data_IF_109347812361
#
_entry.id   IF_109347812361
#
_cell.length_a   1.000
_cell.length_b   1.000
_cell.length_c   1.000
_cell.angle_alpha   90.00
_cell.angle_beta   90.00
_cell.angle_gamma   90.00
#
_symmetry.space_group_name_H-M   'P 1'
#
loop_
_entity.id
_entity.type
_entity.pdbx_description
1 polymer ?
#
# COMPACT_ATOMS: atom_id res chain seq x y z
N UNK A 1 -8.41 -0.53 -15.85
CA UNK A 1 -8.09 -2.05 -16.78
C UNK A 1 -8.58 -2.58 -17.77
N UNK A 2 -9.94 -2.98 -17.44
CA UNK A 2 -10.64 -3.09 -18.78
C UNK A 2 -10.61 -2.41 -19.57
N UNK A 3 -11.35 -1.21 -20.06
CA UNK A 3 -11.00 0.16 -20.78
C UNK A 3 -9.53 0.21 -21.15
N UNK A 4 -8.74 -0.04 -20.43
CA UNK A 4 -7.17 0.30 -20.47
C UNK A 4 -6.83 -0.79 -21.79
N UNK A 5 -7.34 -2.63 -21.37
CA UNK A 5 -6.91 -3.18 -22.69
C UNK A 5 -7.15 -2.28 -23.87
N UNK A 6 -8.84 -2.36 -24.23
CA UNK A 6 -9.32 -1.67 -25.55
C UNK A 6 -8.35 -0.33 -26.01
N UNK A 7 -8.37 0.77 -25.22
CA UNK A 7 -7.87 1.77 -25.01
C UNK A 7 -6.07 1.59 -25.86
N UNK A 8 -5.29 0.81 -25.22
CA UNK A 8 -4.06 0.39 -25.49
C UNK A 8 -3.69 -0.33 -26.30
N UNK A 9 -4.71 -1.42 -26.55
CA UNK A 9 -4.24 -2.66 -27.58
C UNK A 9 -5.20 -2.70 -28.42
N UNK A 10 -6.35 -2.23 -28.09
CA UNK A 10 -7.38 -2.40 -29.16
C UNK A 10 -8.25 -3.78 -28.60
N UNK A 11 -7.57 -4.65 -27.80
CA UNK A 11 -8.22 -5.67 -27.64
C UNK A 11 -9.27 -5.46 -26.40
N UNK A 12 -10.49 -6.31 -27.06
CA UNK A 12 -12.14 -6.41 -26.16
C UNK A 12 -12.04 -7.12 -25.17
N UNK A 13 -11.24 -7.33 -24.00
CA UNK A 13 -11.42 -7.77 -22.91
C UNK A 13 -12.92 -8.64 -22.16
N UNK A 14 -12.80 -9.67 -21.66
CA UNK A 14 -13.86 -10.22 -20.69
C UNK A 14 -14.29 -9.82 -19.51
N UNK A 15 -15.25 -9.34 -19.33
CA UNK A 15 -15.26 -9.41 -17.66
C UNK A 15 -16.26 -10.18 -17.42
N UNK A 16 -15.45 -11.49 -16.03
CA UNK A 16 -16.05 -12.24 -15.62
C UNK A 16 -16.00 -12.28 -14.19
N UNK A 17 -16.92 -12.97 -13.35
CA UNK A 17 -17.53 -12.38 -11.99
C UNK A 17 -17.40 -13.90 -11.45
N UNK A 18 -17.03 -13.99 -9.95
CA UNK A 18 -17.48 -14.79 -9.29
C UNK A 18 -17.61 -14.56 -7.69
N UNK A 19 -18.61 -15.20 -6.80
CA UNK A 19 -18.35 -14.91 -5.49
C UNK A 19 -17.51 -15.72 -4.80
N UNK A 20 -16.89 -14.84 -3.92
CA UNK A 20 -16.21 -15.71 -2.80
C UNK A 20 -16.87 -16.51 -1.81
N UNK A 21 -16.51 -17.79 -1.54
CA UNK A 21 -17.20 -18.59 -0.34
C UNK A 21 -17.06 -18.11 0.78
N UNK A 22 -16.20 -17.51 1.00
CA UNK A 22 -16.09 -16.92 2.56
C UNK A 22 -16.91 -16.28 3.40
N UNK A 23 -16.71 -15.64 4.45
CA UNK A 23 -17.77 -15.55 4.99
C UNK A 23 -18.37 -13.56 4.66
N UNK A 24 -17.25 -13.36 4.33
CA UNK A 24 -17.44 -11.81 3.42
C UNK A 24 -17.62 -12.23 2.22
N UNK A 25 -18.96 -12.15 1.79
CA UNK A 25 -19.70 -12.66 0.26
C UNK A 25 -18.83 -11.35 -0.82
N UNK A 26 -18.02 -11.25 -0.89
CA UNK A 26 -17.04 -10.36 -2.05
C UNK A 26 -17.10 -10.64 -3.14
N UNK A 27 -17.56 -9.62 -3.90
CA UNK A 27 -17.84 -10.19 -5.88
C UNK A 27 -16.42 -9.82 -6.13
N UNK A 28 -15.74 -11.25 -6.94
CA UNK A 28 -14.25 -10.75 -7.32
C UNK A 28 -14.74 -10.55 -8.73
N UNK A 29 -14.28 -9.68 -9.60
CA UNK A 29 -14.16 -9.59 -11.14
C UNK A 29 -12.83 -9.98 -11.74
N UNK A 30 -12.97 -10.46 -12.86
CA UNK A 30 -11.79 -10.72 -13.00
C UNK A 30 -11.78 -10.50 -14.87
N UNK A 31 -10.80 -9.30 -15.27
CA UNK A 31 -10.95 -8.71 -16.54
C UNK A 31 -9.74 -10.20 -17.22
N UNK A 32 -10.02 -10.78 -18.27
CA UNK A 32 -9.49 -11.81 -18.96
C UNK A 32 -9.76 -11.55 -20.40
N UNK A 33 -8.25 -11.56 -20.82
CA UNK A 33 -8.09 -11.86 -22.61
C UNK A 33 -7.31 -13.13 -22.81
N UNK A 34 -7.56 -13.66 -23.46
CA UNK A 34 -6.40 -15.13 -24.77
C UNK A 34 -6.17 -14.17 -26.06
N UNK A 35 -6.24 -13.18 -26.12
CA UNK A 35 -6.21 -12.54 -27.50
C UNK A 35 -4.46 -11.95 -27.45
N UNK A 36 -3.67 -12.13 -28.09
CA UNK A 36 -2.26 -11.53 -28.16
C UNK A 36 -1.55 -11.25 -27.10
N UNK A 37 -1.43 -12.70 -26.02
CA UNK A 37 -0.73 -12.78 -24.94
C UNK A 37 0.58 -12.47 -24.33
N UNK A 38 1.09 -13.08 -25.30
CA UNK A 38 2.63 -13.30 -25.65
C UNK A 38 3.13 -12.19 -25.99
N UNK A 39 2.40 -10.74 -27.05
CA UNK A 39 2.86 -9.56 -27.51
C UNK A 39 2.77 -8.26 -26.30
N UNK A 40 1.32 -9.08 -25.80
CA UNK A 40 1.04 -8.15 -23.97
C UNK A 40 2.40 -8.21 -23.32
N UNK A 41 2.55 -9.77 -22.88
CA UNK A 41 3.52 -9.93 -21.96
C UNK A 41 4.94 -9.22 -22.44
N UNK A 42 5.10 -9.51 -23.63
CA UNK A 42 6.93 -8.91 -23.86
C UNK A 42 6.75 -7.10 -23.60
N UNK A 43 5.48 -6.62 -24.58
CA UNK A 43 5.17 -5.37 -24.60
C UNK A 43 5.36 -4.55 -22.77
N UNK A 44 4.35 -5.21 -22.45
CA UNK A 44 4.58 -4.69 -20.84
C UNK A 44 6.07 -4.78 -19.64
N UNK A 45 6.75 -5.72 -20.60
CA UNK A 45 8.14 -6.32 -20.21
C UNK A 45 7.75 -7.39 -18.51
N UNK A 46 6.70 -8.24 -18.83
CA UNK A 46 6.13 -8.82 -17.85
C UNK A 46 6.86 -10.50 -18.47
N UNK A 47 7.07 -10.63 -19.37
CA UNK A 47 7.91 -11.85 -19.59
C UNK A 47 8.86 -12.06 -21.18
N UNK A 48 10.05 -12.39 -20.99
CA UNK A 48 11.16 -12.50 -22.38
C UNK A 48 10.30 -13.36 -22.62
N UNK A 49 10.08 -13.94 -24.58
CA UNK A 49 9.75 -14.78 -25.29
C UNK A 49 10.94 -16.45 -24.89
N UNK A 50 12.10 -15.93 -24.43
CA UNK A 50 12.91 -17.01 -24.10
C UNK A 50 13.17 -17.30 -22.31
N UNK A 51 13.05 -16.51 -22.03
CA UNK A 51 13.73 -16.43 -20.20
C UNK A 51 11.97 -16.54 -19.60
N UNK A 52 10.94 -16.40 -19.99
CA UNK A 52 9.62 -17.13 -19.02
C UNK A 52 9.36 -15.26 -18.10
N UNK A 53 8.39 -15.72 -17.21
CA UNK A 53 8.18 -14.46 -16.61
C UNK A 53 9.06 -13.75 -15.79
N UNK A 54 9.09 -12.50 -15.86
CA UNK A 54 9.97 -11.52 -15.44
C UNK A 54 9.26 -11.18 -13.91
N UNK A 55 9.89 -11.50 -12.70
CA UNK A 55 9.46 -11.12 -11.30
C UNK A 55 9.82 -10.11 -10.96
N UNK A 56 10.60 -9.30 -11.50
CA UNK A 56 10.56 -7.63 -11.57
C UNK A 56 10.30 -6.34 -11.76
N UNK A 57 10.52 -5.58 -11.40
CA UNK A 57 10.13 -4.33 -12.22
C UNK A 57 11.72 -3.97 -13.00
N UNK A 58 10.79 -3.67 -14.06
CA UNK A 58 11.85 -3.22 -15.72
C UNK A 58 12.68 -1.93 -15.12
N UNK A 59 14.30 -2.23 -15.42
CA UNK A 59 15.24 -1.34 -15.10
C UNK A 59 14.43 0.68 -15.97
N UNK A 60 13.99 0.46 -16.69
CA UNK A 60 13.83 1.76 -17.27
C UNK A 60 12.62 2.59 -16.82
N UNK A 61 12.14 1.64 -15.78
CA UNK A 61 11.05 2.38 -14.89
C UNK A 61 11.28 2.07 -13.69
N UNK A 62 12.38 1.70 -13.41
CA UNK A 62 13.13 2.03 -11.76
C UNK A 62 13.59 2.91 -12.47
N UNK A 63 14.45 3.96 -13.86
CA UNK A 63 15.10 4.64 -13.78
C UNK A 63 14.55 6.57 -14.29
N UNK A 64 12.90 6.18 -14.21
CA UNK A 64 11.86 7.24 -14.65
C UNK A 64 11.46 7.31 -13.68
N UNK A 65 11.38 8.54 -13.48
CA UNK A 65 10.86 9.02 -11.83
C UNK A 65 9.22 9.15 -12.14
N UNK A 66 8.41 9.89 -13.17
CA UNK A 66 7.01 10.00 -14.03
C UNK A 66 6.79 8.23 -14.38
N UNK A 67 7.36 7.23 -14.39
CA UNK A 67 6.99 5.66 -14.85
C UNK A 67 6.65 4.85 -13.64
N UNK A 68 8.03 5.51 -12.66
CA UNK A 68 7.69 5.08 -11.60
C UNK A 68 6.53 5.54 -10.44
N UNK A 69 6.27 7.08 -10.23
CA UNK A 69 5.17 6.82 -9.83
C UNK A 69 3.64 6.53 -10.34
N UNK A 70 3.78 6.41 -11.80
CA UNK A 70 2.76 5.70 -12.48
C UNK A 70 2.45 4.22 -11.85
N UNK A 71 3.84 3.60 -11.53
CA UNK A 71 3.94 2.00 -11.36
C UNK A 71 3.53 1.86 -9.83
N UNK A 72 4.44 3.35 -9.40
CA UNK A 72 3.23 2.76 -7.77
C UNK A 72 2.37 2.80 -7.48
N UNK A 73 0.99 3.96 -8.34
CA UNK A 73 -0.17 3.96 -8.14
C UNK A 73 -0.70 2.97 -8.46
N UNK A 74 -0.24 2.15 -9.22
CA UNK A 74 -1.00 1.03 -10.49
C UNK A 74 -0.51 -0.42 -9.10
N UNK A 75 0.28 -0.52 -8.48
CA UNK A 75 0.60 -1.75 -8.03
C UNK A 75 0.30 -1.07 -6.64
N UNK A 76 -0.36 -0.07 -5.87
CA UNK A 76 -1.26 0.07 -4.82
C UNK A 76 -2.59 0.39 -4.98
N UNK A 77 -3.27 -0.17 -6.81
CA UNK A 77 -4.54 -0.30 -6.94
C UNK A 77 -4.76 -1.56 -6.83
N UNK A 78 -3.52 -2.23 -7.40
CA UNK A 78 -3.67 -3.72 -7.72
C UNK A 78 -3.49 -4.93 -6.26
N UNK A 79 -3.01 -4.21 -5.50
CA UNK A 79 -2.48 -4.95 -4.13
C UNK A 79 -2.07 -4.41 -2.85
N UNK A 80 -1.96 -2.96 -3.00
CA UNK A 80 -2.06 -2.17 -1.91
C UNK A 80 -2.74 -1.99 -0.72
N UNK A 81 -3.01 -1.79 0.74
CA UNK A 81 -3.44 -1.56 1.47
C UNK A 81 -3.28 -0.19 2.67
N UNK A 82 -4.22 0.25 3.24
CA UNK A 82 -3.51 1.27 4.47
C UNK A 82 -4.40 0.99 5.31
N UNK A 83 -3.80 0.59 6.39
CA UNK A 83 -4.87 0.27 7.89
C UNK A 83 -5.05 1.32 8.24
N UNK A 84 -6.78 1.31 8.72
CA UNK A 84 -7.38 2.33 9.82
C UNK A 84 -6.48 2.81 10.16
N UNK A 85 -6.29 4.29 10.34
CA UNK A 85 -5.20 5.16 11.30
C UNK A 85 -5.42 5.61 12.36
N UNK A 86 -6.71 5.14 12.52
CA UNK A 86 -7.62 5.46 13.73
C UNK A 86 -7.19 4.39 15.21
N UNK A 87 -6.93 3.58 14.49
CA UNK A 87 -6.39 2.14 14.85
C UNK A 87 -5.22 1.35 15.32
N UNK A 88 -4.47 0.77 16.24
CA UNK A 88 -3.15 0.20 16.18
C UNK A 88 -2.13 1.26 15.33
N UNK A 89 -0.81 0.58 15.04
CA UNK A 89 0.45 1.33 14.09
C UNK A 89 0.28 1.61 12.82
N UNK A 90 0.33 2.92 12.72
CA UNK A 90 0.00 3.20 11.27
C UNK A 90 0.63 2.10 10.22
N UNK A 91 0.31 1.62 9.16
CA UNK A 91 0.60 0.92 8.38
C UNK A 91 0.14 1.07 6.56
N UNK A 92 1.17 1.05 6.06
CA UNK A 92 0.60 0.76 4.06
C UNK A 92 1.52 -0.44 4.21
N UNK A 93 0.97 -1.48 3.09
CA UNK A 93 1.32 -2.61 2.57
C UNK A 93 1.35 -2.90 1.35
N UNK A 94 2.04 -3.05 0.24
CA UNK A 94 1.88 -3.93 -1.11
C UNK A 94 2.20 -5.05 -1.17
N UNK A 95 1.53 -6.10 -1.91
CA UNK A 95 1.69 -7.54 -1.13
C UNK A 95 2.03 -7.68 -3.09
N UNK A 96 3.54 -8.78 -2.85
CA UNK A 96 3.92 -9.16 -4.25
C UNK A 96 4.03 -10.35 -3.89
N UNK A 97 3.81 -10.74 -5.44
CA UNK A 97 3.99 -12.52 -5.52
C UNK A 97 5.49 -12.89 -5.36
N UNK A 98 6.35 -11.96 -5.59
CA UNK A 98 7.66 -12.41 -6.12
C UNK A 98 8.66 -11.62 -5.30
N UNK A 99 9.91 -12.07 -4.59
CA UNK A 99 10.46 -10.55 -3.69
C UNK A 99 10.98 -9.80 -4.65
N UNK A 100 11.56 -9.84 -5.71
CA UNK A 100 12.30 -9.16 -6.97
C UNK A 100 11.19 -7.75 -6.78
N UNK A 101 10.27 -7.72 -7.11
CA UNK A 101 8.79 -7.26 -6.99
C UNK A 101 9.08 -6.20 -6.40
N UNK A 102 8.90 -7.06 -4.51
CA UNK A 102 8.82 -6.20 -3.51
C UNK A 102 10.01 -5.60 -3.23
N UNK A 103 11.37 -5.85 -3.60
CA UNK A 103 12.35 -4.48 -3.67
C UNK A 103 12.42 -4.14 -4.50
N UNK A 104 12.24 -4.34 -5.92
CA UNK A 104 11.93 -2.86 -6.60
C UNK A 104 11.03 -2.09 -6.40
N UNK A 105 9.61 -2.61 -5.85
CA UNK A 105 8.96 -1.41 -5.21
C UNK A 105 9.57 -0.83 -4.03
N UNK A 106 10.41 -1.30 -3.07
CA UNK A 106 11.02 -0.56 -2.26
C UNK A 106 12.40 0.69 -2.60
N UNK A 107 13.03 -0.02 -4.25
CA UNK A 107 14.18 1.02 -4.93
C UNK A 107 13.24 2.00 -4.96
N UNK A 108 11.84 1.74 -5.68
CA UNK A 108 10.89 3.10 -6.27
C UNK A 108 10.84 3.82 -5.33
N UNK A 109 10.12 3.71 -3.92
CA UNK A 109 10.24 4.11 -2.80
C UNK A 109 11.27 5.28 -2.38
N UNK A 110 12.34 4.23 -2.45
CA UNK A 110 13.77 4.90 -1.91
C UNK A 110 13.91 6.11 -3.18
N UNK A 111 13.77 6.34 -4.00
CA UNK A 111 13.75 7.46 -4.98
C UNK A 111 12.59 8.70 -4.01
N UNK A 112 12.16 8.64 -3.99
CA UNK A 112 11.20 9.77 -3.41
C UNK A 112 10.84 9.52 -1.57
N UNK A 113 12.22 9.20 -1.06
CA UNK A 113 12.85 9.11 0.12
C UNK A 113 12.20 8.47 0.78
N UNK A 114 11.30 7.69 0.66
CA UNK A 114 10.29 6.74 1.28
C UNK A 114 11.07 5.60 1.96
N UNK A 115 11.46 4.93 2.89
CA UNK A 115 12.16 4.00 3.71
C UNK A 115 11.27 3.20 3.67
N UNK A 116 10.69 2.02 2.92
CA UNK A 116 10.25 1.36 2.98
C UNK A 116 10.71 -0.13 3.14
N UNK A 117 10.41 -0.90 4.02
CA UNK A 117 10.76 -2.34 4.61
C UNK A 117 10.69 -2.89 3.54
N UNK A 118 10.78 -4.72 3.21
CA UNK A 118 10.31 -5.51 2.75
C UNK A 118 10.17 -7.23 3.74
N UNK A 119 9.32 -7.49 3.62
CA UNK A 119 8.98 -8.84 4.81
C UNK A 119 8.43 -9.77 3.50
N UNK A 120 9.24 -10.95 3.92
CA UNK A 120 8.70 -12.56 3.30
C UNK A 120 7.39 -12.76 3.89
N UNK A 121 6.35 -13.64 3.41
CA UNK A 121 5.59 -14.45 3.97
C UNK A 121 5.28 -15.73 3.15
N UNK A 122 4.59 -16.21 3.40
CA UNK A 122 4.93 -17.72 3.11
C UNK A 122 3.73 -17.80 1.62
N UNK A 123 3.04 -16.74 1.23
CA UNK A 123 2.98 -16.63 -0.38
C UNK A 123 3.15 -15.44 -1.04
N UNK A 124 4.62 -14.89 -0.79
CA UNK A 124 5.26 -13.97 -1.13
C UNK A 124 5.77 -12.75 -0.79
N UNK A 125 5.99 -11.59 -1.02
CA UNK A 125 6.55 -10.76 0.01
C UNK A 125 5.96 -9.61 0.32
N UNK A 126 5.83 -8.65 0.92
CA UNK A 126 5.15 -7.20 1.16
C UNK A 126 6.00 -6.08 1.05
N UNK A 127 5.94 -4.56 0.79
CA UNK A 127 6.81 -3.91 1.08
C UNK A 127 5.60 -3.11 1.67
N UNK A 128 6.47 -2.79 2.76
CA UNK A 128 5.50 -1.62 3.62
C UNK A 128 6.17 -0.48 4.73
N UNK A 129 5.07 0.26 4.70
CA UNK A 129 5.92 2.07 5.32
C UNK A 129 5.08 1.58 6.92
N UNK A 130 5.44 2.20 7.83
CA UNK A 130 5.33 2.08 9.07
C UNK A 130 5.06 3.55 9.94
N UNK A 131 5.47 4.62 9.20
CA UNK A 131 5.57 6.06 9.67
C UNK A 131 4.12 6.68 9.12
N UNK A 132 3.18 7.44 9.86
CA UNK A 132 2.30 8.46 9.34
C UNK A 132 2.86 9.36 8.07
N UNK A 133 4.08 10.09 8.34
CA UNK A 133 4.61 11.01 7.39
C UNK A 133 4.62 10.34 6.28
N UNK A 134 5.74 9.02 6.02
CA UNK A 134 5.86 8.00 5.27
C UNK A 134 4.56 8.08 4.02
N UNK A 135 3.71 7.23 5.07
CA UNK A 135 1.96 7.29 4.13
C UNK A 135 1.34 8.31 3.39
N UNK A 136 1.06 9.40 3.78
CA UNK A 136 1.33 10.78 3.74
C UNK A 136 2.02 11.20 2.69
N UNK A 137 3.03 11.07 2.79
CA UNK A 137 4.09 11.42 1.48
C UNK A 137 3.87 10.27 -0.05
N UNK A 138 3.61 9.10 0.53
CA UNK A 138 3.19 8.22 -0.50
C UNK A 138 1.81 8.65 -0.62
N UNK A 139 1.05 8.74 -0.33
CA UNK A 139 -0.03 9.36 -0.61
C UNK A 139 -0.31 10.50 -1.85
N UNK A 140 0.91 11.39 -1.67
CA UNK A 140 1.43 12.58 -2.61
C UNK A 140 1.82 11.86 -3.95
N UNK A 141 2.60 10.87 -3.92
CA UNK A 141 3.96 10.65 -5.00
C UNK A 141 2.56 9.96 -6.02
N UNK A 142 1.62 9.11 -5.24
CA UNK A 142 1.00 8.53 -6.11
C UNK A 142 -0.39 9.62 -6.93
N UNK A 143 -0.77 10.71 -6.54
CA UNK A 143 -1.77 11.66 -6.73
C UNK A 143 -2.61 12.22 -6.15
N UNK A 144 -2.60 10.67 -4.51
CA UNK A 144 -4.30 10.39 -4.05
C UNK A 144 -4.33 12.09 -3.07
N UNK A 145 -4.38 13.03 -2.88
CA UNK A 145 -4.50 14.06 -2.47
C UNK A 145 -5.84 13.86 -1.30
N UNK A 146 -6.92 13.55 -1.92
CA UNK A 146 -8.14 13.45 -1.03
C UNK A 146 -7.66 13.00 -0.02
N UNK A 147 -7.40 11.20 -0.05
CA UNK A 147 -7.26 10.26 0.58
C UNK A 147 -5.93 10.86 1.59
N UNK A 148 -5.06 11.62 0.98
CA UNK A 148 -4.14 11.95 2.47
C UNK A 148 -4.73 13.28 3.38
N UNK A 149 -5.53 14.01 2.87
CA UNK A 149 -6.09 14.81 3.76
C UNK A 149 -7.35 14.19 4.38
N UNK A 150 -7.55 12.99 4.17
CA UNK A 150 -8.40 12.15 4.93
C UNK A 150 -7.57 11.73 6.27
N UNK A 151 -6.87 10.75 5.65
CA UNK A 151 -5.30 10.51 6.79
C UNK A 151 -4.86 11.78 7.57
N UNK A 152 -4.68 12.60 7.34
CA UNK A 152 -4.15 13.80 7.71
C UNK A 152 -5.00 14.42 9.18
N UNK A 153 -6.50 14.63 8.64
CA UNK A 153 -7.32 14.61 9.56
C UNK A 153 -7.70 13.53 10.61
N UNK A 154 -7.86 12.40 9.97
CA UNK A 154 -7.64 11.12 11.38
C UNK A 154 -6.28 11.20 12.59
N UNK A 155 -5.27 10.90 11.43
CA UNK A 155 -3.69 11.04 12.55
C UNK A 155 -4.13 12.23 13.34
N UNK A 156 -4.30 13.77 13.52
CA UNK A 156 -4.03 14.85 14.39
C UNK A 156 -5.57 14.51 15.11
N UNK A 157 -7.17 14.11 15.18
CA UNK A 157 -7.77 13.70 16.49
C UNK A 157 -6.98 12.85 17.08
N UNK A 158 -6.69 11.56 16.89
CA UNK A 158 -5.77 10.78 17.73
C UNK A 158 -5.00 11.01 18.07
N UNK A 159 -3.71 11.81 17.54
CA UNK A 159 -2.83 12.65 18.14
C UNK A 159 -3.43 13.39 19.75
N UNK A 160 -4.00 13.88 18.86
CA UNK A 160 -4.78 15.20 20.69
C UNK A 160 -5.34 14.31 21.30
N UNK A 161 -6.45 13.41 21.19
CA UNK A 161 -7.46 12.08 22.32
C UNK A 161 -5.68 11.40 22.93
N UNK A 162 -4.83 11.13 22.11
CA UNK A 162 -3.77 10.33 22.93
C UNK A 162 -2.60 11.05 24.04
N UNK A 163 -2.71 12.82 23.58
CA UNK A 163 -1.95 13.65 24.39
C UNK A 163 -2.79 14.17 25.44
N UNK A 164 -3.87 13.85 25.53
CA UNK A 164 -5.07 14.47 26.45
C UNK A 164 -5.39 13.70 27.62
N UNK A 165 -5.42 11.64 26.94
CA UNK A 165 -5.48 10.90 27.56
C UNK A 165 -4.09 10.75 28.48
N UNK A 166 -2.75 11.21 27.87
CA UNK A 166 -1.86 10.96 29.09
C UNK A 166 -1.62 12.25 29.93
N UNK A 167 -2.07 13.41 29.68
CA UNK A 167 -1.96 14.35 30.66
C UNK A 167 -2.94 14.17 31.36
N UNK A 168 -4.56 13.57 31.33
CA UNK A 168 -5.37 12.79 32.39
C UNK A 168 -4.56 12.08 33.29
N UNK A 169 -3.95 11.23 32.84
CA UNK A 169 -3.22 9.84 33.15
C UNK A 169 -2.24 10.59 34.32
N UNK A 170 -1.34 11.72 33.90
CA UNK A 170 -0.73 12.00 34.98
C UNK A 170 -1.13 12.58 35.78
N UNK A 171 -2.04 13.79 35.97
CA UNK A 171 -2.73 14.14 36.90
C UNK A 171 -3.26 13.12 37.88
N UNK A 172 -4.30 12.33 37.29
CA UNK A 172 -5.20 11.23 38.40
C UNK A 172 -3.59 10.22 38.72
N UNK A 173 -2.25 10.23 38.38
CA UNK A 173 -1.73 9.73 39.03
C UNK A 173 -0.78 10.44 40.14
N UNK A 174 -0.99 12.04 39.77
CA UNK A 174 -0.29 12.48 40.98
C UNK A 174 -1.32 13.01 42.04
N UNK A 175 -2.95 13.07 41.85
CA UNK A 175 -3.96 13.07 42.94
C UNK A 175 -3.35 11.62 43.64
N UNK A 176 -3.62 10.54 43.03
CA UNK A 176 -3.83 9.21 43.94
C UNK A 176 -2.15 9.21 44.70
N UNK A 177 -0.83 9.75 44.44
CA UNK A 177 0.17 9.76 45.25
C UNK A 177 0.11 10.86 46.51
N UNK A 178 -0.74 11.64 46.05
CA UNK A 178 -0.96 13.17 47.36
C UNK A 178 -2.01 12.34 47.85
N UNK A 179 -3.06 11.90 47.59
CA UNK A 179 -4.02 11.12 48.82
C UNK A 179 -3.60 10.21 49.66
N UNK A 180 -2.50 9.53 49.06
CA UNK A 180 -1.63 8.36 49.39
C UNK A 180 -0.78 8.33 50.78
N UNK A 181 -0.23 9.47 50.57
CA UNK A 181 0.68 10.07 51.52
C UNK A 181 0.21 10.92 52.68
N UNK A 182 -0.91 11.14 52.60
CA UNK A 182 -1.70 12.63 53.42
C UNK A 182 -2.54 11.21 54.12
N UNK A 183 -2.51 10.01 53.62
CA UNK A 183 -3.65 8.94 54.38
C UNK A 183 -2.42 7.77 55.21
N UNK A 184 -1.07 8.17 55.31
CA UNK A 184 0.09 8.12 56.06
C UNK A 184 0.47 8.50 56.68
N UNK A 185 -0.24 9.72 57.17
CA UNK A 185 0.14 10.34 58.52
C UNK A 185 -0.52 10.69 59.06
#
# INVERSE_FOLDING_TARGET
LYESFLHFYEIKSEIRHHQRSNLRKNRVYTVYTDERVQELLADLRLADSFFGLETGIDPDILADEEAGRAYLCGAFLANGSIRDPESGKYQLEISSVYLDHAQGLASLLQQFLLDAKVIERKKGAVTYLQRAEDIMDFLIVIGAMQARDNFERVKILRETRNDLNRANNAETANIARTVSASMKT
#
